data_IF_089791520892
#
_entry.id   IF_089791520892
#
_cell.length_a   1.000
_cell.length_b   1.000
_cell.length_c   1.000
_cell.angle_alpha   90.00
_cell.angle_beta   90.00
_cell.angle_gamma   90.00
#
_symmetry.space_group_name_H-M   'P 1'
#
loop_
_entity.id
_entity.type
_entity.pdbx_description
1 polymer ?
#
# COMPACT_ATOMS: atom_id res chain seq x y z
N UNK A 1 8.90 -21.15 0.87
CA UNK A 1 7.40 -20.69 0.99
C UNK A 1 6.07 -20.91 0.78
N UNK A 2 5.42 -20.12 1.67
CA UNK A 2 3.84 -21.34 2.02
C UNK A 2 3.37 -20.30 0.70
N UNK A 3 1.66 -21.04 0.20
CA UNK A 3 0.98 -20.66 -0.79
C UNK A 3 1.01 -18.76 -1.16
N UNK A 4 0.35 -18.85 0.33
CA UNK A 4 0.34 -17.55 0.42
C UNK A 4 1.33 -16.26 -0.07
N UNK A 5 2.69 -16.69 0.59
CA UNK A 5 3.93 -15.52 0.21
C UNK A 5 4.26 -15.84 -1.18
N UNK A 6 3.66 -17.25 -1.98
CA UNK A 6 3.58 -17.10 -3.31
C UNK A 6 2.49 -15.92 -4.10
N UNK A 7 1.47 -16.30 -3.81
CA UNK A 7 0.50 -15.39 -4.12
C UNK A 7 1.03 -13.63 -3.96
N UNK A 8 1.21 -13.26 -3.17
CA UNK A 8 1.89 -11.95 -2.24
C UNK A 8 2.71 -11.21 -3.77
N UNK A 9 4.08 -12.30 -3.73
CA UNK A 9 5.14 -12.06 -4.58
C UNK A 9 4.80 -11.89 -6.30
N UNK A 10 3.91 -12.81 -6.92
CA UNK A 10 3.34 -12.53 -7.45
C UNK A 10 2.65 -11.17 -7.79
N UNK A 11 1.52 -11.15 -7.20
CA UNK A 11 1.08 -9.46 -6.65
C UNK A 11 2.10 -8.25 -6.96
N UNK A 12 3.33 -8.39 -5.91
CA UNK A 12 4.44 -7.72 -6.35
C UNK A 12 4.95 -7.62 -7.20
N UNK A 13 5.42 -8.64 -7.73
CA UNK A 13 6.50 -8.63 -9.64
C UNK A 13 5.52 -8.24 -10.37
N UNK A 14 3.92 -8.25 -10.70
CA UNK A 14 3.00 -7.51 -11.50
C UNK A 14 3.08 -5.98 -11.28
N UNK A 15 3.10 -5.71 -10.14
CA UNK A 15 2.96 -4.50 -9.61
C UNK A 15 4.09 -3.23 -10.38
N UNK A 16 4.55 -4.13 -9.47
CA UNK A 16 6.49 -3.39 -10.01
C UNK A 16 6.55 -3.41 -11.56
N UNK A 17 5.93 -4.56 -12.70
CA UNK A 17 6.27 -4.71 -14.14
C UNK A 17 4.99 -3.52 -14.37
N UNK A 18 3.66 -3.04 -13.71
CA UNK A 18 2.99 -2.28 -14.22
C UNK A 18 3.59 -1.02 -14.09
N UNK A 19 4.34 -0.54 -12.86
CA UNK A 19 4.88 0.19 -12.74
C UNK A 19 5.88 0.99 -13.53
N UNK A 20 6.67 0.13 -13.72
CA UNK A 20 7.59 0.31 -15.24
C UNK A 20 7.02 1.07 -16.36
N UNK A 21 5.91 1.01 -17.02
CA UNK A 21 4.52 1.51 -17.87
C UNK A 21 4.74 2.49 -17.23
N UNK A 22 4.90 2.76 -16.39
CA UNK A 22 3.93 4.23 -15.68
C UNK A 22 5.06 5.55 -16.47
N UNK A 23 6.23 5.38 -16.92
CA UNK A 23 7.26 6.67 -17.42
C UNK A 23 6.32 6.33 -19.22
N UNK A 24 6.15 5.39 -19.58
CA UNK A 24 5.53 5.55 -20.81
C UNK A 24 3.90 5.91 -20.96
N UNK A 25 2.95 6.05 -19.85
CA UNK A 25 1.72 6.36 -19.63
C UNK A 25 1.77 7.60 -19.27
N UNK A 26 2.72 8.31 -18.39
CA UNK A 26 3.14 9.74 -18.31
C UNK A 26 3.41 10.36 -19.42
N UNK A 27 4.36 10.09 -20.47
CA UNK A 27 4.72 10.37 -21.53
C UNK A 27 3.75 10.65 -22.60
N UNK A 28 2.32 9.17 -22.77
CA UNK A 28 1.53 9.34 -23.54
C UNK A 28 0.41 10.53 -22.85
N UNK A 29 0.43 10.45 -21.84
CA UNK A 29 -0.83 11.41 -20.93
C UNK A 29 -0.44 13.24 -20.94
N UNK A 30 1.18 13.39 -21.75
CA UNK A 30 1.75 14.77 -22.28
C UNK A 30 1.49 14.96 -23.84
N UNK A 31 0.84 14.18 -23.98
CA UNK A 31 0.04 14.24 -25.70
C UNK A 31 -1.43 14.08 -25.75
N UNK A 32 -1.96 13.14 -24.39
CA UNK A 32 -3.73 13.31 -24.12
C UNK A 32 -4.31 14.17 -23.70
N UNK A 33 -3.73 14.24 -22.63
CA UNK A 33 -4.16 15.45 -21.52
C UNK A 33 -5.19 14.90 -20.66
N UNK A 34 -4.99 13.62 -20.64
CA UNK A 34 -6.23 12.66 -19.54
C UNK A 34 -5.27 12.80 -18.00
N UNK A 35 -5.87 13.44 -16.91
CA UNK A 35 -4.96 13.80 -16.23
C UNK A 35 -5.45 12.41 -15.14
N UNK A 36 -6.39 11.46 -15.59
CA UNK A 36 -7.06 10.51 -15.09
C UNK A 36 -6.36 9.46 -14.68
N UNK A 37 -5.36 8.85 -15.72
CA UNK A 37 -4.50 8.05 -16.00
C UNK A 37 -3.06 7.92 -15.01
N UNK A 38 -2.55 8.99 -14.83
CA UNK A 38 -1.83 9.63 -13.99
C UNK A 38 -2.22 9.86 -12.20
N UNK A 39 -3.54 10.22 -12.02
CA UNK A 39 -4.43 10.13 -10.76
C UNK A 39 -4.45 8.67 -10.10
N UNK A 40 -4.81 7.79 -10.54
CA UNK A 40 -4.91 6.25 -10.77
C UNK A 40 -3.79 5.60 -10.46
N UNK A 41 -2.50 5.72 -11.29
CA UNK A 41 -0.70 5.19 -10.91
C UNK A 41 -0.47 5.55 -9.77
N UNK A 42 -0.67 6.90 -9.33
CA UNK A 42 0.22 7.53 -8.50
C UNK A 42 -0.73 6.97 -7.15
N UNK A 43 -1.91 6.96 -7.02
CA UNK A 43 -2.65 6.73 -5.95
C UNK A 43 -3.11 5.41 -5.22
N UNK A 44 -3.21 4.22 -6.46
CA UNK A 44 -3.38 3.19 -6.39
C UNK A 44 -2.01 2.14 -6.37
N UNK A 45 -0.91 2.14 -7.29
CA UNK A 45 -0.04 1.97 -7.66
C UNK A 45 1.28 1.48 -6.55
N UNK A 46 1.70 3.05 -6.70
CA UNK A 46 2.67 3.56 -5.90
C UNK A 46 2.97 3.29 -4.48
N UNK A 47 1.62 3.39 -3.51
CA UNK A 47 1.27 2.93 -2.32
C UNK A 47 1.35 1.59 -1.92
N UNK A 48 0.32 0.63 -2.96
CA UNK A 48 0.96 -0.68 -2.32
C UNK A 48 1.96 -1.58 -2.74
N UNK A 49 3.20 -0.65 -3.72
CA UNK A 49 4.58 -1.35 -3.95
C UNK A 49 4.98 -1.16 -2.79
N UNK A 50 4.70 0.34 -2.24
CA UNK A 50 5.67 0.45 -1.32
C UNK A 50 5.53 -0.20 0.13
N UNK A 51 3.74 -0.44 0.24
CA UNK A 51 3.17 -1.36 1.02
C UNK A 51 4.30 -2.98 0.57
N UNK A 52 4.04 -3.95 -0.14
CA UNK A 52 4.89 -4.79 -0.33
C UNK A 52 6.41 -4.89 -0.15
N UNK A 53 6.59 -4.10 -0.79
CA UNK A 53 8.03 -3.82 -0.84
C UNK A 53 8.80 -3.44 0.86
N UNK A 54 8.14 -3.21 1.75
CA UNK A 54 7.98 -2.89 3.00
C UNK A 54 7.96 -4.73 3.57
N UNK A 55 6.35 -5.05 3.31
CA UNK A 55 6.24 -6.98 3.62
C UNK A 55 7.27 -7.33 3.28
N UNK A 56 8.06 -7.50 2.19
CA UNK A 56 8.77 -8.51 1.74
C UNK A 56 10.01 -8.10 2.34
N UNK A 57 10.88 -7.08 2.46
CA UNK A 57 11.85 -6.74 3.68
C UNK A 57 11.32 -7.42 4.80
N UNK A 58 10.75 -7.17 5.36
CA UNK A 58 10.59 -7.53 6.84
C UNK A 58 10.40 -9.17 6.50
N UNK A 59 9.69 -9.74 5.66
CA UNK A 59 9.87 -11.50 5.50
C UNK A 59 11.15 -11.87 5.25
N UNK A 60 12.15 -11.03 4.78
CA UNK A 60 13.33 -11.29 4.47
C UNK A 60 14.49 -11.69 6.15
N UNK A 61 14.09 -10.44 6.47
CA UNK A 61 14.37 -10.39 7.89
C UNK A 61 14.11 -11.44 8.85
N UNK A 62 13.22 -11.07 9.36
CA UNK A 62 12.45 -12.42 10.07
C UNK A 62 12.75 -13.76 9.59
N UNK A 63 13.09 -13.96 8.51
CA UNK A 63 13.34 -15.46 8.25
C UNK A 63 14.84 -15.69 9.08
N UNK A 64 15.38 -14.92 8.37
CA UNK A 64 16.77 -14.83 9.76
C UNK A 64 16.59 -14.85 11.28
N UNK A 65 15.83 -13.42 11.41
CA UNK A 65 15.82 -13.13 12.62
C UNK A 65 14.47 -13.47 13.81
N UNK A 66 14.71 -14.54 14.80
CA UNK A 66 13.40 -15.38 15.82
C UNK A 66 12.89 -14.01 16.78
N UNK A 67 12.57 -12.83 16.00
CA UNK A 67 11.40 -11.69 16.16
C UNK A 67 10.19 -12.52 16.62
N UNK A 68 10.64 -12.42 18.37
CA UNK A 68 8.72 -12.73 18.92
C UNK A 68 8.39 -11.72 19.76
N UNK A 69 7.17 -11.14 19.17
CA UNK A 69 6.75 -10.07 19.63
C UNK A 69 5.52 -10.22 20.87
N UNK A 70 5.30 -9.23 21.23
CA UNK A 70 4.30 -9.94 22.60
C UNK A 70 2.73 -9.43 21.71
N UNK A 71 1.73 -10.47 22.39
CA UNK A 71 0.52 -10.60 22.21
C UNK A 71 -0.47 -9.43 22.19
N UNK A 72 0.18 -8.28 22.96
CA UNK A 72 -0.51 -6.49 22.91
C UNK A 72 0.05 -6.05 22.25
N UNK A 73 1.43 -5.65 21.96
CA UNK A 73 1.90 -5.01 21.30
C UNK A 73 1.48 -5.37 19.58
N UNK A 74 1.18 -6.76 19.32
CA UNK A 74 0.57 -6.94 17.54
C UNK A 74 -0.09 -6.98 17.80
N UNK A 75 -1.49 -6.75 18.68
CA UNK A 75 -2.72 -6.62 18.63
C UNK A 75 -2.98 -4.89 18.64
N UNK A 76 -2.55 -4.05 19.41
CA UNK A 76 -2.11 -2.53 18.91
C UNK A 76 -2.10 -2.12 17.81
N UNK A 77 -1.19 -3.15 16.98
CA UNK A 77 -0.33 -2.55 15.86
C UNK A 77 -1.23 -3.07 14.54
N UNK A 78 -1.77 -3.91 14.48
CA UNK A 78 -2.98 -4.48 13.86
C UNK A 78 -4.18 -3.94 13.95
N UNK A 79 -4.11 -2.70 15.18
CA UNK A 79 -5.92 -2.37 15.09
C UNK A 79 -4.90 -0.72 13.93
N UNK A 80 -3.74 -0.72 14.37
CA UNK A 80 -3.11 1.01 13.89
C UNK A 80 -2.81 0.65 12.33
N UNK A 81 -2.67 -0.35 12.09
CA UNK A 81 -2.50 -0.80 10.28
C UNK A 81 -4.19 -0.75 9.66
N UNK A 82 -5.02 -1.26 10.27
CA UNK A 82 -6.56 -1.34 10.18
C UNK A 82 -7.04 0.18 9.48
N UNK A 83 -6.39 1.25 10.98
CA UNK A 83 -6.79 2.65 10.91
C UNK A 83 -6.53 2.93 9.94
N UNK A 84 -5.08 3.02 9.51
CA UNK A 84 -4.47 3.82 8.47
C UNK A 84 -4.76 2.93 6.71
N UNK A 85 -5.30 1.76 6.80
CA UNK A 85 -5.64 1.06 5.76
C UNK A 85 -7.76 1.94 5.81
N UNK A 86 -7.87 1.75 6.48
CA UNK A 86 -9.61 2.46 6.33
C UNK A 86 -9.21 4.16 5.72
N UNK A 87 -8.21 5.07 5.88
CA UNK A 87 -8.14 6.33 6.00
C UNK A 87 -7.76 5.88 4.49
N UNK A 88 -7.08 5.37 3.87
CA UNK A 88 -6.70 5.39 2.78
C UNK A 88 -7.64 4.87 1.91
N UNK A 89 -8.27 3.76 1.95
CA UNK A 89 -9.43 3.54 1.18
C UNK A 89 -10.59 4.48 0.93
N UNK A 90 -11.05 5.49 2.65
CA UNK A 90 -11.79 6.43 2.01
C UNK A 90 -11.29 7.08 1.49
N UNK A 91 -10.11 7.72 1.58
CA UNK A 91 -9.66 8.75 0.84
C UNK A 91 -9.40 8.28 -0.78
N UNK A 92 -8.96 7.48 -1.37
CA UNK A 92 -8.62 6.67 -2.46
C UNK A 92 -10.14 6.64 -3.17
N UNK A 93 -11.36 5.95 -2.05
CA UNK A 93 -12.71 5.65 -2.62
C UNK A 93 -13.49 6.88 -2.98
N UNK A 94 -13.17 8.14 -2.31
CA UNK A 94 -13.79 9.18 -2.39
C UNK A 94 -13.63 9.90 -3.69
N UNK A 95 -11.93 10.10 -3.96
CA UNK A 95 -11.97 10.27 -5.59
C UNK A 95 -12.25 9.48 -6.32
N UNK A 96 -12.16 8.22 -6.30
CA UNK A 96 -13.07 7.43 -7.48
C UNK A 96 -14.19 7.45 -7.94
N UNK A 97 -15.21 7.64 -6.68
CA UNK A 97 -16.47 8.35 -6.40
C UNK A 97 -16.50 9.63 -7.09
N UNK A 98 -15.79 10.69 -6.98
CA UNK A 98 -16.04 11.84 -7.55
C UNK A 98 -15.89 11.63 -9.10
N UNK A 99 -14.84 11.09 -9.42
CA UNK A 99 -14.54 10.74 -10.32
C UNK A 99 -15.37 10.18 -11.83
N UNK A 100 -15.74 9.04 -11.20
CA UNK A 100 -17.14 8.60 -11.80
C UNK A 100 -18.16 8.86 -11.98
N UNK A 101 -19.08 9.01 -11.14
CA UNK A 101 -20.06 8.81 -10.00
C UNK A 101 -20.92 10.92 -9.82
N UNK A 102 -20.01 11.41 -9.99
CA UNK A 102 -19.95 13.08 -9.88
C UNK A 102 -20.76 13.31 -8.82
N UNK A 103 -21.03 12.56 -7.40
CA UNK A 103 -22.01 12.66 -6.45
C UNK A 103 -21.03 13.21 -5.45
N UNK A 104 -20.21 13.84 -5.57
CA UNK A 104 -19.26 14.31 -4.36
C UNK A 104 -18.97 16.56 -4.55
N UNK A 105 -19.44 17.13 -3.95
CA UNK A 105 -19.38 18.78 -4.39
C UNK A 105 -17.44 18.99 -4.96
N UNK A 106 -17.47 19.45 -5.96
CA UNK A 106 -16.33 19.92 -6.58
C UNK A 106 -15.49 20.34 -5.90
N UNK A 107 -15.57 21.33 -4.96
CA UNK A 107 -14.95 22.25 -3.97
C UNK A 107 -13.98 21.36 -2.96
N UNK A 108 -14.64 20.28 -2.84
CA UNK A 108 -14.67 19.27 -1.51
C UNK A 108 -13.63 18.10 -1.48
N UNK A 109 -14.14 17.61 -3.28
CA UNK A 109 -13.16 16.85 -4.22
C UNK A 109 -12.24 17.12 -4.09
N UNK A 110 -11.86 18.43 -4.82
CA UNK A 110 -10.62 19.14 -5.40
C UNK A 110 -9.60 19.50 -4.13
N UNK A 111 -10.23 19.89 -2.78
CA UNK A 111 -10.01 20.01 -1.66
C UNK A 111 -8.72 18.93 -1.18
N UNK A 112 -9.63 17.79 -0.85
CA UNK A 112 -8.90 16.47 -0.64
C UNK A 112 -7.92 16.00 -1.63
N UNK A 113 -7.91 16.25 -2.94
CA UNK A 113 -7.45 15.98 -4.17
C UNK A 113 -5.84 16.71 -3.59
N UNK A 114 -6.38 18.23 -3.63
CA UNK A 114 -5.03 19.06 -3.35
C UNK A 114 -4.19 18.46 -2.16
N UNK A 115 -4.99 18.07 -0.62
CA UNK A 115 -4.45 17.42 0.04
C UNK A 115 -3.80 16.26 0.07
N UNK A 116 -3.94 15.62 -0.70
CA UNK A 116 -3.46 14.45 -0.89
C UNK A 116 -2.42 14.31 -1.80
N UNK A 117 -2.15 15.35 -3.07
CA UNK A 117 -1.20 15.71 -3.73
C UNK A 117 -0.27 16.79 -3.06
N UNK A 118 -0.23 16.80 -2.23
CA UNK A 118 0.53 17.66 -1.63
C UNK A 118 1.30 16.77 -0.41
N UNK A 119 0.43 16.20 0.53
CA UNK A 119 1.01 15.27 1.47
C UNK A 119 1.44 13.99 0.92
N UNK A 120 1.11 13.34 0.10
CA UNK A 120 1.14 12.37 -0.22
C UNK A 120 2.51 11.69 -0.95
N UNK A 121 3.13 12.62 -1.65
CA UNK A 121 4.31 12.34 -2.15
C UNK A 121 5.75 12.14 -1.15
N UNK A 122 5.44 13.24 0.28
CA UNK A 122 6.13 13.52 1.33
C UNK A 122 6.25 12.16 1.88
N UNK A 123 4.67 11.25 2.29
CA UNK A 123 4.71 10.72 3.08
C UNK A 123 4.33 9.24 2.59
N UNK A 124 4.44 8.96 1.33
CA UNK A 124 4.42 7.80 0.16
C UNK A 124 5.25 6.78 0.79
N UNK A 125 6.27 6.72 1.81
CA UNK A 125 7.50 5.94 2.51
C UNK A 125 6.66 5.33 3.82
N UNK A 126 5.92 5.63 4.43
CA UNK A 126 4.28 5.77 5.54
C UNK A 126 4.24 3.87 5.47
N UNK A 127 4.19 3.93 3.99
CA UNK A 127 3.57 2.55 3.24
C UNK A 127 4.23 1.38 3.79
N UNK A 128 5.63 1.65 3.41
CA UNK A 128 6.16 1.08 3.54
C UNK A 128 6.30 0.44 4.86
N UNK A 129 6.81 1.01 5.36
CA UNK A 129 6.40 1.23 7.19
C UNK A 129 5.40 0.15 7.44
N UNK A 130 4.16 0.49 6.98
CA UNK A 130 2.61 -0.45 7.30
C UNK A 130 3.36 -1.33 6.99
N UNK A 131 3.63 -1.72 5.58
CA UNK A 131 3.99 -3.16 5.22
C UNK A 131 5.15 -4.02 6.09
N UNK A 132 5.80 -3.10 6.83
CA UNK A 132 6.88 -3.76 7.28
C UNK A 132 6.26 -4.45 8.55
N UNK A 133 5.59 -3.48 9.36
CA UNK A 133 5.15 -3.81 10.68
C UNK A 133 3.84 -4.88 10.32
N UNK A 134 3.33 -4.98 9.24
CA UNK A 134 2.37 -5.88 9.14
C UNK A 134 3.05 -6.93 9.00
N UNK A 135 3.90 -7.44 8.16
CA UNK A 135 4.96 -8.87 8.35
C UNK A 135 5.31 -9.18 9.41
N UNK A 136 5.56 -8.11 10.36
CA UNK A 136 6.43 -8.74 11.20
C UNK A 136 5.13 -9.19 12.45
N UNK A 137 4.20 -8.34 12.36
CA UNK A 137 2.92 -9.09 13.30
C UNK A 137 2.27 -10.67 12.89
N UNK A 138 2.47 -10.96 10.97
CA UNK A 138 1.82 -11.91 10.62
C UNK A 138 2.82 -13.31 11.36
N UNK A 139 4.41 -12.92 11.03
CA UNK A 139 5.52 -13.79 10.67
C UNK A 139 5.84 -13.95 12.39
N UNK A 140 5.97 -13.22 13.55
CA UNK A 140 6.01 -12.99 15.07
C UNK A 140 5.66 -14.31 16.12
N UNK A 141 4.83 -14.87 15.54
CA UNK A 141 5.01 -16.46 15.81
C UNK A 141 5.69 -17.12 16.92
N UNK A 142 5.49 -17.19 17.86
CA UNK A 142 6.76 -18.27 18.52
C UNK A 142 6.43 -19.37 17.87
N UNK A 143 7.38 -20.02 17.65
CA UNK A 143 7.32 -21.23 17.25
C UNK A 143 6.41 -22.51 16.74
N UNK A 144 6.59 -22.79 15.82
CA UNK A 144 5.91 -23.89 14.56
C UNK A 144 7.02 -24.92 14.77
N UNK A 145 8.27 -24.87 15.41
CA UNK A 145 8.70 -26.07 15.74
C UNK A 145 8.82 -26.89 17.59
N UNK A 146 7.48 -26.89 17.84
CA UNK A 146 7.02 -27.62 19.12
C UNK A 146 5.89 -28.58 18.90
N UNK A 147 5.45 -28.65 17.84
CA UNK A 147 4.21 -29.94 17.45
C UNK A 147 4.76 -30.86 16.27
N UNK A 148 5.94 -30.99 16.09
CA UNK A 148 6.16 -32.58 15.52
C UNK A 148 7.16 -33.58 16.01
#
# INVERSE_FOLDING_TARGET
MKKREKVMLALFVIDLFLLLFYKQVREGVRTTFTYEKIVFWWFYFYPIAYFLGGYFLSYFILAKSKIVLDKKVQKMLLVLIAAVAVVYVFGTGTMVIHQFLQCVPYSLATTIMYAFFTIYPKHVYLFSIVGFLTAICLFSHPDRRQYE
#
